data_IF_376251365721
#
_entry.id   IF_376251365721
#
_cell.length_a   1.000
_cell.length_b   1.000
_cell.length_c   1.000
_cell.angle_alpha   90.00
_cell.angle_beta   90.00
_cell.angle_gamma   90.00
#
_symmetry.space_group_name_H-M   'P 1'
#
loop_
_entity.id
_entity.type
_entity.pdbx_description
1 polymer ?
#
# COMPACT_ATOMS: atom_id res chain seq x y z
N UNK A 1 32.60 4.06 -46.48
CA UNK A 1 32.54 5.53 -46.74
C UNK A 1 31.40 6.09 -45.59
N UNK A 2 31.38 6.92 -44.82
CA UNK A 2 31.16 7.58 -44.24
C UNK A 2 29.83 8.88 -45.39
N UNK A 3 28.97 8.99 -44.08
CA UNK A 3 28.13 10.74 -44.74
C UNK A 3 27.55 10.89 -45.79
N UNK A 4 26.33 11.58 -46.14
CA UNK A 4 25.36 12.14 -46.15
C UNK A 4 24.86 12.44 -46.82
N UNK A 5 23.38 12.89 -46.23
CA UNK A 5 22.15 13.19 -47.35
C UNK A 5 21.34 12.63 -48.41
N UNK A 6 20.49 12.50 -48.13
CA UNK A 6 19.10 11.97 -48.69
C UNK A 6 18.09 11.74 -47.84
N UNK A 7 17.09 12.79 -47.63
CA UNK A 7 15.88 12.87 -47.61
C UNK A 7 15.15 14.13 -46.95
N UNK A 8 15.37 15.58 -48.20
CA UNK A 8 14.60 16.64 -48.06
C UNK A 8 13.44 16.17 -49.50
N UNK A 9 12.91 15.42 -49.51
CA UNK A 9 11.63 15.76 -51.09
C UNK A 9 10.32 14.76 -50.38
N UNK A 10 9.31 15.59 -50.72
CA UNK A 10 7.77 14.83 -49.85
C UNK A 10 7.09 14.90 -48.55
N UNK A 11 7.09 16.13 -48.44
CA UNK A 11 6.25 17.20 -47.95
C UNK A 11 4.99 17.90 -48.54
N UNK A 12 4.06 17.21 -49.05
CA UNK A 12 2.74 17.29 -50.09
C UNK A 12 1.87 16.43 -49.67
N UNK A 13 1.42 15.88 -48.35
CA UNK A 13 -0.31 15.65 -48.37
C UNK A 13 -0.77 16.26 -47.58
N UNK A 14 -1.63 16.93 -47.88
CA UNK A 14 -3.40 17.01 -47.29
C UNK A 14 -3.45 16.22 -45.77
N UNK A 15 -3.63 16.70 -44.70
CA UNK A 15 -3.95 16.31 -43.62
C UNK A 15 -5.35 16.53 -43.15
N UNK A 16 -6.47 16.03 -44.23
CA UNK A 16 -7.51 16.49 -44.19
C UNK A 16 -8.14 15.84 -42.62
N UNK A 17 -8.54 16.73 -42.04
CA UNK A 17 -8.99 17.07 -40.12
C UNK A 17 -9.97 16.31 -40.29
N UNK A 18 -10.00 14.82 -39.87
CA UNK A 18 -10.41 14.17 -39.27
C UNK A 18 -10.80 14.35 -37.66
N UNK A 19 -11.64 15.38 -37.37
CA UNK A 19 -12.34 15.41 -36.21
C UNK A 19 -13.09 14.11 -36.04
N UNK A 20 -12.36 13.73 -35.36
CA UNK A 20 -12.68 12.11 -34.77
C UNK A 20 -13.80 12.83 -32.94
N UNK A 21 -14.88 13.05 -33.75
CA UNK A 21 -16.04 13.40 -32.00
C UNK A 21 -15.58 12.55 -31.27
N UNK A 22 -15.43 12.95 -30.02
CA UNK A 22 -15.78 11.95 -28.87
C UNK A 22 -16.92 11.00 -28.79
N UNK A 23 -16.96 10.34 -29.17
CA UNK A 23 -18.21 9.41 -28.64
C UNK A 23 -18.57 9.58 -27.50
N UNK A 24 -20.32 9.83 -27.74
CA UNK A 24 -21.08 10.28 -26.68
C UNK A 24 -21.09 8.71 -25.25
N UNK A 25 -19.71 9.25 -24.48
CA UNK A 25 -19.92 8.12 -23.38
C UNK A 25 -21.16 8.77 -22.77
N UNK A 26 -21.78 7.49 -22.65
CA UNK A 26 -23.24 7.56 -21.65
C UNK A 26 -22.34 8.19 -20.46
N UNK A 27 -23.31 9.69 -19.58
CA UNK A 27 -23.01 9.87 -18.39
C UNK A 27 -23.28 9.19 -17.20
N UNK A 28 -22.13 8.37 -17.26
CA UNK A 28 -21.98 8.21 -15.75
C UNK A 28 -22.11 8.92 -14.97
N UNK A 29 -22.97 8.79 -14.15
CA UNK A 29 -23.87 10.04 -12.98
C UNK A 29 -22.57 9.99 -12.29
N UNK A 30 -22.05 11.47 -12.36
CA UNK A 30 -21.32 11.25 -11.06
C UNK A 30 -21.90 11.62 -10.42
N UNK A 31 -22.06 10.96 -9.29
CA UNK A 31 -22.37 10.61 -7.87
C UNK A 31 -22.32 12.17 -7.14
N UNK A 32 -22.86 13.19 -7.40
CA UNK A 32 -22.84 14.12 -6.52
C UNK A 32 -23.01 14.49 -5.30
N UNK A 33 -23.07 13.11 -5.26
CA UNK A 33 -23.66 12.91 -3.20
C UNK A 33 -22.15 12.26 -2.31
N UNK A 34 -21.17 11.83 -2.69
CA UNK A 34 -20.41 11.89 -2.07
C UNK A 34 -19.66 12.65 -0.76
N UNK A 35 -20.12 12.27 0.18
CA UNK A 35 -19.77 12.69 1.70
C UNK A 35 -18.01 11.96 1.44
N UNK A 36 -16.85 12.48 1.44
CA UNK A 36 -15.28 12.71 1.55
C UNK A 36 -15.55 13.00 3.15
N UNK A 37 -14.60 11.40 4.27
CA UNK A 37 -14.42 11.78 5.43
C UNK A 37 -13.21 12.84 5.46
N UNK A 38 -11.84 12.94 4.57
CA UNK A 38 -10.58 12.98 5.31
C UNK A 38 -10.39 14.38 3.76
N UNK A 39 -10.57 14.21 2.30
CA UNK A 39 -10.78 14.86 1.83
C UNK A 39 -11.49 16.16 1.54
N UNK A 40 -11.09 17.01 0.50
CA UNK A 40 -12.22 18.22 0.20
C UNK A 40 -12.71 17.90 -1.07
N UNK A 41 -12.56 17.17 -1.67
CA UNK A 41 -13.38 16.88 -3.18
C UNK A 41 -13.02 15.15 -3.30
N UNK A 42 -13.85 14.93 -4.36
CA UNK A 42 -13.76 13.55 -4.79
C UNK A 42 -12.28 13.24 -5.46
N UNK A 43 -11.83 12.33 -5.64
CA UNK A 43 -10.64 12.08 -6.08
C UNK A 43 -10.49 12.40 -7.90
N UNK A 44 -10.08 12.68 -8.46
CA UNK A 44 -9.65 12.57 -9.79
C UNK A 44 -9.24 11.43 -10.47
N UNK A 45 -10.02 10.84 -11.24
CA UNK A 45 -9.60 9.24 -11.85
C UNK A 45 -10.02 7.75 -11.05
N UNK A 46 -10.97 7.86 -9.72
CA UNK A 46 -10.59 7.27 -8.67
C UNK A 46 -11.85 6.03 -9.59
N UNK A 47 -12.59 6.39 -10.24
CA UNK A 47 -14.05 5.61 -10.69
C UNK A 47 -13.55 5.05 -12.22
N UNK A 48 -12.05 5.49 -12.90
CA UNK A 48 -11.90 5.18 -14.20
C UNK A 48 -11.58 3.45 -13.92
N UNK A 49 -12.51 2.69 -14.93
CA UNK A 49 -12.27 1.31 -14.52
C UNK A 49 -11.05 0.35 -14.26
N UNK A 50 -9.64 0.65 -15.21
CA UNK A 50 -8.96 0.17 -15.11
C UNK A 50 -7.95 1.01 -13.69
N UNK A 51 -7.75 0.74 -12.70
CA UNK A 51 -6.92 1.50 -11.67
C UNK A 51 -5.69 0.82 -11.32
N UNK A 52 -5.07 2.28 -11.73
CA UNK A 52 -3.52 1.94 -11.68
C UNK A 52 -2.67 2.99 -10.35
N UNK A 53 -1.62 2.49 -10.29
CA UNK A 53 -1.04 3.62 -9.40
C UNK A 53 -0.48 4.68 -10.05
N UNK A 54 -0.52 4.78 -11.12
CA UNK A 54 -0.40 5.52 -12.49
C UNK A 54 -1.21 6.44 -12.62
N UNK A 55 -2.32 6.06 -12.53
CA UNK A 55 -3.68 7.17 -12.46
C UNK A 55 -4.20 7.63 -11.34
N UNK A 56 -3.78 6.91 -10.54
CA UNK A 56 -3.83 7.60 -8.77
C UNK A 56 -3.10 8.71 -8.48
N UNK A 57 -1.40 8.44 -9.07
CA UNK A 57 -0.75 9.29 -9.15
C UNK A 57 -1.31 10.42 -10.10
N UNK A 58 -1.72 10.33 -10.83
CA UNK A 58 -1.98 11.44 -11.86
C UNK A 58 -3.03 12.57 -11.33
N UNK A 59 -4.29 11.23 -10.56
CA UNK A 59 -5.43 12.20 -9.84
C UNK A 59 -4.46 13.05 -8.84
N UNK A 60 -3.79 12.67 -7.61
CA UNK A 60 -3.28 13.12 -6.58
C UNK A 60 -2.25 14.84 -7.45
N UNK A 61 -1.41 14.44 -8.37
CA UNK A 61 -1.40 15.69 -9.17
C UNK A 61 -2.45 16.92 -9.81
N UNK A 62 -3.43 16.23 -10.42
CA UNK A 62 -4.32 17.26 -10.47
C UNK A 62 -5.07 17.91 -9.18
N UNK A 63 -5.21 17.02 -7.65
CA UNK A 63 -5.54 17.41 -6.94
C UNK A 63 -5.03 18.37 -5.74
N UNK A 64 -3.76 17.87 -5.74
CA UNK A 64 -3.07 18.70 -4.45
C UNK A 64 -2.74 19.74 -4.44
N UNK A 65 -3.26 20.75 -5.66
CA UNK A 65 -2.29 22.15 -5.88
C UNK A 65 -0.76 22.34 -5.14
N UNK A 66 0.09 21.33 -6.03
CA UNK A 66 1.57 21.10 -5.47
C UNK A 66 2.19 21.83 -7.12
N UNK A 67 1.96 21.64 -7.92
CA UNK A 67 1.91 22.66 -8.97
C UNK A 67 2.78 22.72 -9.68
N UNK A 68 3.50 21.46 -9.85
CA UNK A 68 4.73 20.18 -10.45
C UNK A 68 5.72 20.42 -9.72
N UNK A 69 5.44 20.62 -8.49
CA UNK A 69 6.65 20.76 -7.14
C UNK A 69 6.13 19.49 -6.15
N UNK A 70 6.95 19.90 -5.02
CA UNK A 70 6.17 19.13 -4.14
C UNK A 70 6.30 19.73 -2.80
N UNK A 71 4.60 19.70 -2.30
CA UNK A 71 3.96 20.01 -1.72
C UNK A 71 4.03 19.35 -0.25
N UNK A 72 4.22 20.03 0.69
CA UNK A 72 4.49 19.81 1.92
C UNK A 72 4.09 21.23 3.12
N UNK A 73 3.07 20.58 4.03
CA UNK A 73 2.05 21.37 3.98
C UNK A 73 1.61 22.81 3.36
N UNK A 74 1.78 23.52 3.57
CA UNK A 74 1.42 24.93 2.78
C UNK A 74 2.97 25.71 1.88
N UNK A 75 3.68 24.59 2.17
CA UNK A 75 4.89 25.08 1.40
C UNK A 75 4.96 24.20 -0.09
N UNK A 76 5.69 25.02 -0.85
CA UNK A 76 5.98 24.68 -2.20
C UNK A 76 7.85 24.12 -2.79
N UNK A 77 8.17 23.36 -2.66
CA UNK A 77 9.77 22.78 -2.80
C UNK A 77 10.10 22.19 -4.05
N UNK A 78 11.07 22.77 -4.38
CA UNK A 78 11.83 21.95 -5.35
C UNK A 78 13.06 20.87 -4.85
N UNK A 79 13.03 19.87 -4.98
CA UNK A 79 13.85 18.69 -4.66
C UNK A 79 14.57 17.85 -5.38
N UNK A 80 14.58 18.84 -7.32
CA UNK A 80 15.02 17.74 -8.51
C UNK A 80 16.35 18.21 -7.69
N UNK A 81 17.24 19.14 -7.82
CA UNK A 81 18.75 18.17 -7.44
C UNK A 81 18.88 17.41 -6.27
N UNK A 82 18.33 17.34 -5.34
CA UNK A 82 18.23 16.32 -4.30
C UNK A 82 17.99 14.86 -4.65
N UNK A 83 17.05 14.43 -5.37
CA UNK A 83 16.43 13.78 -6.06
C UNK A 83 17.81 12.27 -5.73
N UNK A 84 18.70 11.99 -6.00
CA UNK A 84 19.91 11.30 -5.96
C UNK A 84 20.60 11.07 -4.98
N UNK A 85 20.27 12.26 -3.92
CA UNK A 85 20.94 12.29 -2.65
C UNK A 85 20.30 12.05 -1.55
N UNK A 86 18.76 11.66 -1.83
CA UNK A 86 17.95 11.37 -0.71
C UNK A 86 18.40 9.86 -0.09
N UNK A 87 18.39 10.16 1.03
CA UNK A 87 19.04 8.91 1.82
C UNK A 87 17.96 7.41 2.21
N UNK A 88 16.61 7.70 1.49
CA UNK A 88 15.21 6.35 1.48
C UNK A 88 15.33 5.86 0.02
N UNK A 89 16.07 6.67 -1.19
CA UNK A 89 16.47 6.16 -2.33
C UNK A 89 15.34 7.20 -3.15
N UNK A 90 16.06 7.17 -4.43
CA UNK A 90 15.14 8.43 -5.28
C UNK A 90 14.04 8.10 -5.89
N UNK A 91 13.40 7.07 -5.91
CA UNK A 91 12.15 6.43 -6.71
C UNK A 91 11.25 7.74 -5.62
N UNK A 92 11.35 7.38 -4.35
CA UNK A 92 10.07 8.27 -3.72
C UNK A 92 9.54 9.83 -4.27
N UNK A 93 10.88 10.48 -4.47
CA UNK A 93 10.48 11.89 -4.77
C UNK A 93 9.87 12.14 -6.52
N UNK A 94 11.13 10.90 -7.68
CA UNK A 94 10.16 10.38 -8.53
C UNK A 94 9.18 10.40 -8.59
N UNK A 95 8.73 9.11 -8.41
CA UNK A 95 7.30 9.07 -8.05
C UNK A 95 6.17 10.19 -7.31
N UNK A 96 6.48 11.09 -6.86
CA UNK A 96 5.76 11.58 -5.94
C UNK A 96 5.82 13.54 -6.42
N UNK A 97 6.54 13.74 -8.05
CA UNK A 97 6.91 14.48 -8.52
C UNK A 97 5.36 15.33 -8.32
N UNK A 98 4.93 16.55 -8.22
CA UNK A 98 4.03 16.56 -8.28
C UNK A 98 2.53 16.65 -7.34
N UNK A 99 3.16 16.18 -6.40
CA UNK A 99 2.11 15.69 -5.41
C UNK A 99 1.99 16.86 -4.49
N UNK A 100 0.80 16.29 -2.96
CA UNK A 100 0.91 16.93 -1.66
C UNK A 100 1.83 15.46 -1.22
N UNK A 101 2.98 15.52 -0.42
CA UNK A 101 3.60 14.36 0.06
C UNK A 101 3.77 14.34 1.72
N UNK A 102 2.66 16.12 2.66
CA UNK A 102 3.17 15.75 4.01
C UNK A 102 2.60 15.00 4.26
N UNK A 103 1.98 13.92 4.66
CA UNK A 103 1.57 12.75 5.16
C UNK A 103 2.64 11.84 5.31
N UNK A 104 3.34 11.32 3.80
CA UNK A 104 4.71 10.85 3.62
C UNK A 104 6.13 11.01 4.55
N UNK A 105 5.90 12.33 4.36
CA UNK A 105 7.18 13.18 5.07
C UNK A 105 6.96 13.19 6.25
N UNK A 106 5.78 13.19 7.06
CA UNK A 106 6.10 13.45 8.25
C UNK A 106 6.03 12.08 9.02
N UNK A 107 5.83 10.69 8.29
CA UNK A 107 5.57 9.54 8.90
C UNK A 107 7.09 8.87 8.45
N UNK A 108 7.89 9.17 7.26
CA UNK A 108 8.89 8.60 7.29
C UNK A 108 10.00 9.50 7.64
N UNK A 109 10.15 10.40 8.15
CA UNK A 109 11.10 11.03 8.99
C UNK A 109 11.15 11.49 10.08
N UNK A 110 11.28 10.46 11.36
CA UNK A 110 11.38 10.93 12.39
C UNK A 110 12.22 11.67 13.27
N UNK A 111 13.51 11.75 12.41
CA UNK A 111 14.67 12.57 12.76
C UNK A 111 14.16 14.63 12.71
N UNK A 112 14.35 15.31 13.31
CA UNK A 112 14.60 16.41 13.07
C UNK A 112 15.62 17.14 11.46
N UNK A 113 16.63 16.22 11.00
CA UNK A 113 17.40 16.55 10.01
C UNK A 113 16.03 16.52 9.15
N UNK A 114 15.87 16.51 8.58
CA UNK A 114 14.77 16.33 6.83
C UNK A 114 14.04 18.26 7.07
N UNK A 115 13.41 18.21 8.45
CA UNK A 115 13.09 19.94 8.51
C UNK A 115 14.07 20.38 8.17
N UNK A 116 15.78 20.45 8.95
CA UNK A 116 16.55 21.46 8.78
C UNK A 116 17.10 21.51 7.49
N UNK A 117 16.75 20.89 6.42
CA UNK A 117 16.90 20.61 4.95
C UNK A 117 15.93 21.30 4.33
N UNK A 118 14.71 21.75 4.56
CA UNK A 118 13.48 22.28 3.31
C UNK A 118 13.98 23.52 3.14
N UNK A 119 14.28 24.19 4.04
CA UNK A 119 14.80 25.82 3.94
C UNK A 119 15.77 26.04 2.35
N UNK A 120 16.76 24.74 2.14
CA UNK A 120 17.04 25.49 1.05
C UNK A 120 16.55 24.59 -0.03
N UNK A 121 14.98 24.18 -0.17
CA UNK A 121 14.55 23.52 -1.73
C UNK A 121 13.33 24.89 -1.39
N UNK A 122 12.84 25.19 -0.97
CA UNK A 122 11.66 26.09 -0.93
C UNK A 122 11.76 27.32 -1.98
N UNK A 123 10.16 26.79 -2.58
CA UNK A 123 10.11 28.12 -3.78
C UNK A 123 9.26 29.13 -3.25
N UNK A 124 8.42 28.92 -2.49
CA UNK A 124 6.98 29.28 -2.55
C UNK A 124 6.20 28.91 -1.34
N UNK A 125 4.94 29.45 -0.77
CA UNK A 125 3.86 29.31 0.04
C UNK A 125 2.54 28.45 -1.17
N UNK A 126 2.02 27.50 -0.88
CA UNK A 126 0.92 27.04 -1.84
C UNK A 126 -0.33 28.37 -1.84
N UNK A 127 -0.72 28.42 -2.66
CA UNK A 127 -1.89 29.63 -2.76
C UNK A 127 -3.15 29.10 -2.39
N UNK A 128 -3.58 27.67 -2.16
CA UNK A 128 -4.59 26.94 -2.16
C UNK A 128 -4.52 26.44 -0.60
N UNK A 129 -5.52 25.78 -0.21
CA UNK A 129 -5.64 24.69 0.60
C UNK A 129 -5.26 23.61 0.58
N UNK A 130 -4.70 22.55 1.81
CA UNK A 130 -4.21 21.02 1.18
C UNK A 130 -5.86 20.40 0.65
N UNK A 131 -5.95 19.39 -0.07
CA UNK A 131 -6.71 18.67 -0.57
C UNK A 131 -7.14 17.68 1.12
N UNK A 132 -6.23 17.38 1.92
CA UNK A 132 -6.17 15.88 2.89
C UNK A 132 -6.33 17.54 3.93
N UNK A 133 -7.41 16.55 5.03
CA UNK A 133 -8.26 17.87 5.92
C UNK A 133 -6.83 17.04 7.27
N UNK A 134 -6.43 16.20 7.53
CA UNK A 134 -5.78 15.51 8.64
C UNK A 134 -4.64 16.70 8.83
N UNK A 135 -4.59 16.62 10.19
CA UNK A 135 -4.14 17.71 10.82
C UNK A 135 -2.87 17.01 11.54
N UNK A 136 -1.59 17.79 11.63
CA UNK A 136 -0.05 17.74 12.03
C UNK A 136 0.35 19.29 13.40
N UNK A 137 -0.73 19.26 13.87
CA UNK A 137 -0.28 20.65 15.01
C UNK A 137 0.68 20.04 15.73
N UNK A 138 1.42 21.00 16.21
CA UNK A 138 3.07 21.03 16.92
C UNK A 138 2.46 20.18 17.87
N UNK A 139 1.79 21.08 18.99
CA UNK A 139 1.02 20.27 20.14
C UNK A 139 0.01 18.90 20.06
N UNK A 140 -0.33 18.42 19.20
CA UNK A 140 -1.16 17.53 18.59
C UNK A 140 -0.73 16.01 18.76
N UNK A 141 -1.78 15.26 18.56
CA UNK A 141 -0.76 13.65 19.16
C UNK A 141 0.13 13.16 18.36
N UNK A 142 0.24 12.75 17.27
CA UNK A 142 1.19 12.62 15.93
C UNK A 142 2.60 13.33 16.52
N UNK A 143 2.59 15.05 16.77
CA UNK A 143 3.68 15.46 16.71
C UNK A 143 4.54 14.99 17.96
N UNK A 144 3.76 14.80 19.19
CA UNK A 144 4.06 14.91 20.32
C UNK A 144 4.42 13.31 20.58
N UNK A 145 3.83 12.48 19.60
CA UNK A 145 4.63 10.91 19.68
C UNK A 145 5.62 10.81 19.13
N UNK A 146 5.39 11.38 17.86
CA UNK A 146 6.66 11.16 17.03
C UNK A 146 8.26 11.99 17.87
N UNK A 147 8.33 13.11 18.66
CA UNK A 147 9.32 13.64 19.68
C UNK A 147 9.68 12.55 20.29
N UNK A 148 8.64 11.94 21.27
CA UNK A 148 9.13 11.40 22.12
C UNK A 148 9.51 9.67 21.64
N UNK A 149 8.96 9.26 20.38
CA UNK A 149 9.68 7.94 19.72
C UNK A 149 10.88 8.32 19.14
N UNK A 150 10.99 9.65 18.86
CA UNK A 150 12.59 10.15 18.15
C UNK A 150 13.59 9.86 20.05
N UNK A 151 13.04 10.53 20.71
CA UNK A 151 13.96 10.48 22.04
C UNK A 151 14.15 8.98 22.67
N UNK A 152 13.13 8.47 22.44
CA UNK A 152 13.15 6.54 23.16
C UNK A 152 14.12 5.80 21.64
N UNK A 153 14.17 5.99 20.88
CA UNK A 153 15.24 5.66 19.75
C UNK A 153 16.64 5.59 20.12
N UNK A 154 16.91 6.54 21.58
CA UNK A 154 18.16 6.77 21.50
C UNK A 154 18.97 5.24 22.27
N UNK A 155 17.59 4.51 23.02
CA UNK A 155 17.89 3.59 23.86
C UNK A 155 17.04 2.69 23.81
N UNK A 156 16.82 2.29 22.55
CA UNK A 156 16.23 0.75 22.17
C UNK A 156 17.53 -0.39 21.73
N UNK A 157 16.57 -1.78 22.01
CA UNK A 157 17.52 -2.64 21.27
C UNK A 157 17.57 -3.03 20.09
N UNK A 158 18.44 -2.41 18.99
CA UNK A 158 18.50 -2.73 17.87
C UNK A 158 18.87 -4.27 17.27
N UNK A 159 18.72 -5.16 18.09
CA UNK A 159 19.00 -6.85 17.80
C UNK A 159 17.95 -7.25 17.50
N UNK A 160 16.81 -6.93 17.58
CA UNK A 160 15.49 -7.70 16.95
C UNK A 160 15.24 -7.11 15.67
N UNK A 161 16.37 -5.88 15.17
CA UNK A 161 15.95 -5.51 13.32
C UNK A 161 17.09 -6.55 13.01
N UNK A 162 17.74 -7.17 13.57
CA UNK A 162 18.38 -8.41 12.65
C UNK A 162 18.26 -9.07 12.64
N UNK A 163 16.99 -9.72 14.11
CA UNK A 163 16.59 -11.38 13.80
C UNK A 163 15.53 -10.74 12.74
N UNK A 164 14.70 -9.84 12.12
CA UNK A 164 13.74 -9.52 11.51
C UNK A 164 14.78 -10.14 9.78
N UNK A 165 15.85 -9.51 9.51
CA UNK A 165 16.68 -9.99 8.34
C UNK A 165 16.80 -11.48 8.15
N UNK A 166 17.30 -12.18 9.85
CA UNK A 166 17.00 -14.00 9.67
C UNK A 166 16.11 -14.52 9.50
N UNK A 167 14.75 -14.23 9.91
CA UNK A 167 13.54 -14.64 9.29
C UNK A 167 13.06 -14.76 8.38
N UNK A 168 13.20 -13.36 7.45
CA UNK A 168 12.78 -13.26 6.31
C UNK A 168 13.71 -14.16 5.29
N UNK A 169 15.15 -14.24 5.51
CA UNK A 169 16.19 -15.16 4.91
C UNK A 169 16.17 -16.84 5.16
N UNK A 170 15.47 -16.69 6.31
CA UNK A 170 15.58 -18.58 6.91
C UNK A 170 13.90 -19.10 5.78
N UNK A 171 13.02 -17.92 5.76
CA UNK A 171 11.51 -18.24 4.93
C UNK A 171 12.18 -18.53 3.80
N UNK A 172 13.04 -17.41 3.05
CA UNK A 172 12.97 -17.46 1.81
C UNK A 172 14.29 -18.87 1.53
N UNK A 173 15.02 -19.36 2.19
CA UNK A 173 15.50 -20.58 1.95
C UNK A 173 14.67 -21.68 2.16
N UNK A 174 13.71 -21.21 3.57
CA UNK A 174 12.74 -23.03 3.47
C UNK A 174 11.50 -23.14 2.22
N UNK A 175 11.18 -21.73 1.48
CA UNK A 175 10.26 -21.76 0.25
C UNK A 175 11.15 -22.09 -0.79
N UNK A 176 12.45 -22.28 -0.74
CA UNK A 176 13.09 -23.23 -2.08
C UNK A 176 13.58 -24.45 -1.78
N UNK A 177 13.82 -24.44 -0.53
CA UNK A 177 13.74 -25.77 -0.41
C UNK A 177 12.61 -26.74 -0.21
N UNK A 178 11.74 -26.19 0.19
CA UNK A 178 10.13 -26.53 0.09
C UNK A 178 9.84 -27.04 -1.57
N UNK A 179 10.28 -26.17 -2.31
CA UNK A 179 9.63 -25.91 -3.50
C UNK A 179 10.55 -27.32 -4.52
N UNK A 180 11.75 -27.08 -4.18
CA UNK A 180 13.08 -28.44 -4.43
C UNK A 180 12.21 -29.77 -4.32
N UNK A 181 11.95 -30.02 -2.88
CA UNK A 181 11.65 -31.21 -2.88
C UNK A 181 9.71 -31.41 -2.78
N UNK A 182 9.04 -30.48 -3.31
CA UNK A 182 7.50 -30.19 -4.56
C UNK A 182 8.00 -31.37 -5.63
N UNK A 183 8.88 -30.73 -6.59
CA UNK A 183 9.33 -30.59 -7.90
C UNK A 183 10.17 -32.28 -7.80
N UNK A 184 10.79 -32.54 -6.73
CA UNK A 184 11.66 -33.58 -7.21
C UNK A 184 10.59 -35.16 -6.86
N UNK A 185 9.68 -34.93 -5.82
CA UNK A 185 8.42 -35.68 -5.57
C UNK A 185 6.97 -35.61 -5.56
N UNK A 186 6.91 -34.90 -6.89
CA UNK A 186 5.83 -34.84 -7.72
C UNK A 186 4.94 -34.17 -6.34
N UNK A 187 5.14 -33.49 -5.27
CA UNK A 187 3.88 -33.80 -4.08
C UNK A 187 3.29 -31.98 -3.59
N UNK A 188 2.37 -31.91 -4.10
CA UNK A 188 1.06 -30.66 -3.83
C UNK A 188 1.44 -30.17 -2.70
N UNK A 189 1.38 -31.08 -1.64
CA UNK A 189 0.91 -31.29 -0.25
C UNK A 189 2.37 -30.03 0.22
N UNK A 190 3.57 -30.34 -0.06
CA UNK A 190 5.18 -29.87 -0.40
C UNK A 190 4.92 -28.27 -1.09
N UNK A 191 4.03 -28.32 -2.56
CA UNK A 191 3.77 -27.00 -2.60
C UNK A 191 3.10 -26.51 -2.56
N UNK A 192 2.10 -26.74 -1.49
CA UNK A 192 1.39 -25.80 -0.71
C UNK A 192 1.92 -25.15 0.97
N UNK A 193 3.09 -26.17 1.21
CA UNK A 193 4.32 -25.58 2.54
C UNK A 193 5.16 -24.51 1.87
N UNK A 194 5.37 -24.87 0.66
CA UNK A 194 6.42 -23.69 -0.23
C UNK A 194 5.65 -22.69 -0.65
N UNK A 195 4.53 -22.87 -1.04
CA UNK A 195 3.29 -21.42 -0.94
C UNK A 195 3.05 -20.32 0.24
N UNK A 196 2.69 -21.54 1.30
CA UNK A 196 2.89 -20.82 2.72
C UNK A 196 4.28 -19.86 2.47
N UNK A 197 5.57 -20.12 2.61
CA UNK A 197 6.81 -19.70 3.11
C UNK A 197 6.87 -18.63 1.95
N UNK A 198 6.16 -18.99 0.82
CA UNK A 198 6.26 -17.29 -0.30
C UNK A 198 5.59 -16.22 0.00
N UNK A 199 4.33 -16.81 0.78
CA UNK A 199 3.67 -15.62 1.11
C UNK A 199 3.60 -15.26 2.50
N UNK A 200 4.46 -15.58 3.58
CA UNK A 200 5.32 -15.22 4.60
C UNK A 200 6.63 -14.09 4.38
N UNK A 201 7.36 -14.97 3.47
CA UNK A 201 8.43 -14.23 2.65
C UNK A 201 8.26 -12.51 2.12
N UNK A 202 7.07 -12.57 1.26
CA UNK A 202 6.43 -11.74 0.25
C UNK A 202 5.83 -10.45 1.40
N UNK A 203 5.12 -11.04 2.36
CA UNK A 203 4.74 -10.16 3.92
C UNK A 203 5.59 -9.71 4.41
N UNK A 204 6.67 -10.12 4.91
CA UNK A 204 7.99 -9.49 5.34
C UNK A 204 8.65 -8.58 4.44
N UNK A 205 8.70 -9.04 2.74
CA UNK A 205 9.37 -7.75 2.41
C UNK A 205 8.57 -6.40 2.59
N UNK A 206 7.34 -6.77 2.85
CA UNK A 206 6.91 -5.01 3.73
C UNK A 206 7.26 -4.64 4.20
N UNK A 207 8.22 -5.04 5.37
CA UNK A 207 9.08 -4.26 6.50
C UNK A 207 9.93 -3.45 5.47
N UNK A 208 10.46 -4.23 4.41
CA UNK A 208 12.20 -3.75 3.66
C UNK A 208 11.89 -2.93 2.53
N UNK A 209 10.34 -3.00 2.10
CA UNK A 209 10.24 -1.98 1.16
C UNK A 209 10.26 -0.21 1.85
N UNK A 210 9.59 -0.35 2.83
CA UNK A 210 9.61 1.15 3.67
C UNK A 210 10.91 1.38 4.18
N UNK A 211 11.62 0.61 4.49
CA UNK A 211 13.33 0.71 4.82
C UNK A 211 14.07 1.44 3.74
N UNK A 212 15.11 1.86 3.85
CA UNK A 212 16.11 2.14 3.12
C UNK A 212 15.92 1.34 1.66
N UNK A 213 15.87 1.84 0.28
CA UNK A 213 16.39 0.23 -0.99
C UNK A 213 17.28 -0.47 0.45
N UNK A 214 16.80 -1.81 -0.31
CA UNK A 214 17.94 -3.08 0.20
C UNK A 214 17.32 -4.45 -0.94
N UNK A 215 18.25 -5.52 -0.83
CA UNK A 215 17.64 -6.40 -1.82
C UNK A 215 16.60 -7.29 -1.14
N UNK A 216 16.31 -7.30 0.50
CA UNK A 216 14.93 -7.72 0.93
C UNK A 216 13.55 -7.77 0.46
N UNK A 217 13.49 -6.16 -0.03
CA UNK A 217 12.14 -5.70 -0.45
C UNK A 217 12.34 -5.78 -1.90
N UNK A 218 13.05 -6.86 -2.80
CA UNK A 218 12.34 -7.20 -3.70
C UNK A 218 12.13 -8.79 -3.65
N UNK A 219 12.16 -9.51 -2.77
CA UNK A 219 11.19 -10.73 -2.35
C UNK A 219 10.00 -10.32 -2.35
N UNK A 220 9.52 -9.10 -1.92
CA UNK A 220 7.67 -8.69 -2.90
C UNK A 220 7.44 -9.19 -3.91
N UNK A 221 8.25 -9.38 -4.82
CA UNK A 221 8.04 -9.91 -6.35
C UNK A 221 8.00 -10.88 -6.44
N UNK A 222 8.32 -12.18 -5.76
CA UNK A 222 8.49 -13.52 -5.84
C UNK A 222 7.00 -14.33 -6.50
N UNK A 223 6.21 -13.46 -6.52
CA UNK A 223 4.69 -14.50 -6.85
C UNK A 223 4.22 -13.09 -7.41
N UNK A 224 4.22 -12.48 -9.27
CA UNK A 224 3.56 -11.85 -9.52
C UNK A 224 3.20 -10.19 -9.13
N UNK A 225 3.52 -10.11 -7.99
CA UNK A 225 3.38 -8.53 -7.18
C UNK A 225 4.60 -7.64 -7.75
N UNK A 226 4.58 -6.76 -7.13
CA UNK A 226 5.57 -5.66 -7.84
C UNK A 226 5.68 -4.40 -6.46
N UNK A 227 7.28 -4.71 -5.70
CA UNK A 227 7.29 -3.67 -4.68
C UNK A 227 7.48 -2.31 -4.89
N UNK A 228 7.28 -1.74 -6.41
CA UNK A 228 7.36 -0.45 -7.03
C UNK A 228 5.57 -0.17 -7.26
N UNK A 229 5.12 -0.79 -7.39
CA UNK A 229 3.10 -1.24 -7.40
C UNK A 229 3.05 -0.50 -6.03
N UNK A 230 3.68 -1.45 -5.17
CA UNK A 230 3.23 -1.50 -3.33
C UNK A 230 3.48 -0.32 -2.37
N UNK A 231 4.61 0.58 -3.28
CA UNK A 231 5.25 1.85 -2.76
C UNK A 231 4.52 2.45 -2.91
N UNK A 232 3.73 2.56 -4.13
CA UNK A 232 2.20 3.79 -4.53
C UNK A 232 1.24 3.21 -3.48
N UNK A 233 0.65 2.69 -3.72
CA UNK A 233 -0.61 1.46 -3.17
C UNK A 233 -0.37 1.49 -2.13
N UNK A 234 0.11 0.55 -1.33
CA UNK A 234 0.40 0.32 0.11
C UNK A 234 1.44 1.80 0.94
N UNK A 235 2.93 2.20 0.50
CA UNK A 235 2.98 2.71 1.54
C UNK A 235 2.88 4.13 1.20
N UNK A 236 2.46 4.84 -0.33
CA UNK A 236 1.75 6.34 -0.46
C UNK A 236 0.70 6.72 -0.36
N UNK A 237 -0.29 5.75 -0.52
CA UNK A 237 -1.44 5.71 0.02
C UNK A 237 -2.41 5.01 0.48
N UNK A 238 -2.36 3.65 1.21
CA UNK A 238 -2.94 3.12 2.29
C UNK A 238 -1.98 3.14 3.20
N UNK A 239 -0.98 3.74 3.58
CA UNK A 239 -0.69 4.04 4.78
C UNK A 239 -0.72 5.39 5.39
N UNK A 240 -1.12 6.29 4.05
CA UNK A 240 -1.34 7.68 4.52
C UNK A 240 -3.09 8.09 5.17
N UNK A 241 -3.49 7.44 3.97
CA UNK A 241 -4.94 7.13 3.83
C UNK A 241 -6.05 6.05 4.05
N UNK A 242 -5.70 5.38 5.35
CA UNK A 242 -6.46 4.33 4.68
C UNK A 242 -7.56 4.26 5.55
N UNK A 243 -8.59 2.68 4.51
CA UNK A 243 -9.83 3.15 4.64
C UNK A 243 -10.67 3.99 3.71
N UNK A 244 -10.24 5.17 3.25
CA UNK A 244 -10.88 6.65 2.63
C UNK A 244 -10.83 6.31 1.22
N UNK A 245 -11.66 7.47 0.77
CA UNK A 245 -11.78 7.01 -0.62
C UNK A 245 -10.65 7.69 -1.68
N UNK A 246 -9.50 7.73 -0.54
CA UNK A 246 -8.38 8.05 -1.75
C UNK A 246 -7.34 7.01 -1.36
N UNK A 247 -8.23 5.87 -0.16
CA UNK A 247 -6.98 4.55 -0.15
C UNK A 247 -7.46 3.66 -1.69
N UNK A 248 -5.96 3.62 -2.18
CA UNK A 248 -6.05 2.49 -3.59
C UNK A 248 -6.75 1.13 -3.49
N UNK A 249 -5.82 0.81 -2.27
CA UNK A 249 -6.49 -0.61 -1.56
C UNK A 249 -7.40 -0.59 -1.54
N UNK A 250 -8.44 0.11 -1.28
CA UNK A 250 -9.96 0.10 -1.03
C UNK A 250 -10.61 0.09 -2.41
N UNK A 251 -9.86 0.92 -3.57
CA UNK A 251 -10.84 1.06 -5.07
C UNK A 251 -10.34 -0.48 -5.88
N UNK A 252 -8.96 -0.58 -5.32
CA UNK A 252 -8.73 -2.46 -6.32
C UNK A 252 -9.38 -3.31 -6.23
N UNK A 253 -10.24 -3.42 -4.90
CA UNK A 253 -11.31 -4.47 -5.16
C UNK A 253 -12.19 -4.38 -5.31
N UNK A 254 -13.23 -3.12 -5.82
CA UNK A 254 -14.16 -2.64 -6.16
C UNK A 254 -13.97 -3.05 -7.59
N UNK A 255 -15.36 -3.94 -8.12
CA UNK A 255 -16.63 -4.07 -8.10
C UNK A 255 -16.98 -5.38 -7.12
N UNK A 256 -15.77 -6.22 -6.73
CA UNK A 256 -15.23 -7.76 -6.00
C UNK A 256 -15.71 -7.64 -4.55
N UNK A 257 -14.96 -7.01 -3.50
CA UNK A 257 -14.93 -6.64 -2.22
C UNK A 257 -15.25 -4.79 -2.16
N UNK A 258 -16.32 -4.30 -1.57
CA UNK A 258 -16.54 -3.09 -1.89
C UNK A 258 -16.89 -2.57 0.37
N UNK A 259 -15.87 -2.13 0.64
CA UNK A 259 -15.65 -2.05 2.24
C UNK A 259 -16.83 -0.69 2.46
N UNK A 260 -16.54 0.41 1.66
CA UNK A 260 -17.32 1.75 1.90
C UNK A 260 -18.40 1.50 2.13
N UNK A 261 -19.39 1.96 3.77
CA UNK A 261 -20.48 1.48 3.93
C UNK A 261 -21.69 2.52 3.03
N UNK A 262 -21.58 2.36 1.86
CA UNK A 262 -22.01 3.21 1.13
C UNK A 262 -23.18 2.59 0.33
N UNK A 263 -24.53 3.10 0.28
CA UNK A 263 -25.95 2.36 -0.37
C UNK A 263 -25.77 2.16 -1.41
N UNK A 264 -25.20 3.55 -2.68
CA UNK A 264 -25.31 3.35 -3.85
C UNK A 264 -24.10 2.49 -4.31
N UNK A 265 -23.00 2.38 -3.89
CA UNK A 265 -22.10 1.13 -4.04
C UNK A 265 -22.65 -0.25 -3.76
N UNK A 266 -23.08 -0.57 -2.78
CA UNK A 266 -23.32 -1.49 -2.14
C UNK A 266 -24.58 -2.43 -2.26
N UNK A 267 -24.91 -3.21 -3.77
CA UNK A 267 -25.88 -3.60 -3.93
C UNK A 267 -26.26 -5.37 -3.06
N UNK A 268 -27.37 -5.86 -2.76
CA UNK A 268 -27.26 -6.82 -1.80
C UNK A 268 -26.42 -8.12 -2.47
N UNK A 269 -26.43 -8.39 -3.89
CA UNK A 269 -25.35 -8.92 -4.02
C UNK A 269 -23.85 -8.68 -4.30
N UNK A 270 -23.16 -7.45 -4.07
CA UNK A 270 -21.87 -7.30 -3.63
C UNK A 270 -21.82 -7.27 -1.94
N UNK A 271 -22.50 -6.87 -1.00
CA UNK A 271 -22.74 -7.19 -0.02
C UNK A 271 -22.74 -8.68 0.53
N UNK A 272 -23.66 -9.71 0.07
CA UNK A 272 -24.01 -11.09 1.07
C UNK A 272 -22.71 -12.17 -0.61
N UNK A 273 -23.29 -12.15 -1.50
CA UNK A 273 -22.23 -12.76 -2.24
C UNK A 273 -20.87 -12.74 -1.82
N UNK A 274 -20.51 -11.66 -2.01
CA UNK A 274 -19.35 -11.73 -1.84
C UNK A 274 -18.33 -12.49 -0.60
N UNK A 275 -19.28 -13.08 0.15
CA UNK A 275 -18.85 -13.66 1.25
C UNK A 275 -18.39 -15.51 0.49
N UNK A 276 -19.17 -15.81 -0.53
CA UNK A 276 -18.67 -16.78 -1.09
C UNK A 276 -17.38 -16.65 -2.14
N UNK A 277 -17.55 -15.49 -2.75
CA UNK A 277 -16.39 -15.77 -4.14
C UNK A 277 -15.48 -14.92 -3.26
N UNK A 278 -15.41 -14.34 -2.49
CA UNK A 278 -14.02 -13.84 -2.00
C UNK A 278 -12.82 -14.25 -1.85
N UNK A 279 -13.08 -15.72 -1.36
CA UNK A 279 -11.75 -16.76 -1.15
C UNK A 279 -11.15 -16.90 -2.83
N UNK A 280 -12.01 -16.84 -4.05
CA UNK A 280 -11.51 -16.88 -5.05
C UNK A 280 -10.76 -15.84 -5.67
N UNK A 281 -11.23 -14.23 -5.05
CA UNK A 281 -10.37 -13.34 -5.10
C UNK A 281 -9.32 -13.18 -4.72
N UNK A 282 -9.19 -13.46 -3.36
CA UNK A 282 -8.12 -13.81 -2.98
C UNK A 282 -7.15 -14.89 -3.36
N UNK A 283 -7.37 -16.10 -3.85
CA UNK A 283 -6.63 -16.69 -4.63
C UNK A 283 -6.27 -16.09 -5.96
N UNK A 284 -6.58 -15.13 -6.24
CA UNK A 284 -6.38 -14.90 -7.77
C UNK A 284 -5.34 -12.98 -7.85
N UNK A 285 -5.93 -12.85 -6.52
CA UNK A 285 -5.13 -11.22 -6.56
C UNK A 285 -3.67 -11.35 -7.20
N UNK A 286 -2.66 -12.08 -7.03
CA UNK A 286 -1.18 -12.08 -7.82
C UNK A 286 -1.69 -12.23 -9.35
N UNK A 287 -1.88 -13.01 -9.84
CA UNK A 287 -2.74 -13.06 -11.28
C UNK A 287 -3.23 -12.18 -11.84
N UNK A 288 -4.37 -11.27 -11.18
CA UNK A 288 -5.04 -10.47 -11.38
C UNK A 288 -4.03 -8.94 -11.51
N UNK A 289 -3.26 -9.15 -10.28
CA UNK A 289 -2.04 -7.91 -10.84
C UNK A 289 -1.23 -8.18 -11.84
N UNK A 290 -0.61 -9.37 -12.35
CA UNK A 290 0.08 -9.36 -13.29
C UNK A 290 -0.45 -9.20 -15.11
N UNK A 291 -1.91 -9.06 -14.88
CA UNK A 291 -2.52 -8.92 -15.83
C UNK A 291 -3.15 -7.33 -15.93
N UNK A 292 -3.53 -6.80 -14.60
CA UNK A 292 -4.11 -5.41 -14.46
C UNK A 292 -2.58 -4.73 -15.22
N UNK A 293 -1.14 -5.23 -14.96
CA UNK A 293 -0.33 -4.71 -15.89
C UNK A 293 -0.10 -4.86 -17.18
N UNK A 294 -0.48 -5.88 -17.35
CA UNK A 294 -0.42 -5.88 -19.26
C UNK A 294 -0.89 -5.65 -19.68
N UNK A 295 -2.54 -5.16 -19.29
CA UNK A 295 -3.47 -4.27 -19.41
C UNK A 295 -3.04 -3.17 -19.90
N UNK A 296 -2.44 -2.08 -18.70
CA UNK A 296 -1.83 -0.83 -18.82
C UNK A 296 -0.71 -0.93 -19.41
N UNK A 297 -0.10 -2.08 -19.91
CA UNK A 297 1.07 -1.75 -20.66
C UNK A 297 0.45 -1.52 -22.16
N UNK A 298 -0.52 -2.45 -22.34
CA UNK A 298 -1.14 -2.67 -23.74
C UNK A 298 -1.84 -1.56 -24.08
N UNK A 299 -2.86 -0.69 -22.84
CA UNK A 299 -3.43 0.42 -23.21
C UNK A 299 -2.81 1.72 -23.44
N UNK A 300 -1.80 2.08 -22.56
CA UNK A 300 -0.86 3.05 -22.41
C UNK A 300 0.26 3.06 -23.50
N UNK A 301 0.38 2.23 -23.85
CA UNK A 301 1.98 2.02 -24.56
C UNK A 301 3.40 2.35 -24.00
N UNK A 302 2.91 2.60 -21.81
CA UNK A 302 4.20 2.82 -21.28
C UNK A 302 3.80 1.39 -20.74
N UNK A 303 5.45 0.80 -20.66
CA UNK A 303 5.88 -0.48 -19.84
C UNK A 303 6.10 -0.16 -18.52
N UNK A 304 5.46 -1.18 -18.02
CA UNK A 304 5.16 -1.07 -16.43
C UNK A 304 6.23 -2.00 -15.69
N UNK A 305 7.30 -2.76 -16.61
CA UNK A 305 7.76 -3.98 -15.97
C UNK A 305 8.88 -3.54 -15.94
N UNK A 306 9.47 -4.08 -15.42
CA UNK A 306 10.91 -3.68 -14.74
C UNK A 306 11.94 -4.83 -14.88
N UNK A 307 13.77 -4.65 -14.29
CA UNK A 307 14.20 -6.25 -14.35
C UNK A 307 13.78 -6.68 -12.98
N UNK A 308 13.48 -5.91 -11.82
CA UNK A 308 13.17 -6.64 -10.85
C UNK A 308 11.47 -7.61 -10.64
N UNK A 309 11.06 -7.50 -11.58
CA UNK A 309 9.76 -8.33 -11.99
C UNK A 309 9.94 -9.55 -12.49
N UNK A 310 11.55 -9.60 -12.99
CA UNK A 310 12.11 -10.94 -13.20
C UNK A 310 12.76 -12.10 -12.31
N UNK A 311 12.42 -11.21 -10.93
CA UNK A 311 12.59 -12.32 -9.53
C UNK A 311 11.41 -13.29 -9.46
N UNK A 312 10.32 -12.80 -9.89
CA UNK A 312 8.89 -13.76 -10.06
C UNK A 312 9.52 -15.43 -10.68
N UNK A 313 10.06 -15.24 -11.79
CA UNK A 313 10.97 -16.04 -12.46
C UNK A 313 12.13 -16.83 -11.44
N UNK A 314 12.21 -16.87 -10.13
CA UNK A 314 13.80 -17.09 -9.82
C UNK A 314 13.19 -18.68 -9.25
N UNK A 315 12.17 -18.62 -8.72
CA UNK A 315 11.39 -20.13 -8.04
C UNK A 315 11.80 -21.14 -9.38
N UNK A 316 10.59 -20.77 -10.28
CA UNK A 316 10.60 -21.51 -10.69
C UNK A 316 12.02 -22.22 -12.11
N UNK A 317 12.98 -20.90 -12.46
CA UNK A 317 13.80 -21.25 -13.56
C UNK A 317 15.07 -22.64 -11.96
N UNK A 318 14.60 -21.96 -10.60
CA UNK A 318 15.56 -22.55 -9.94
C UNK A 318 14.89 -24.59 -10.01
N UNK A 319 14.13 -24.17 -9.88
CA UNK A 319 13.25 -25.81 -9.93
C UNK A 319 13.01 -27.01 -11.21
N UNK A 320 13.55 -25.33 -12.35
CA UNK A 320 14.05 -26.64 -13.52
C UNK A 320 15.56 -27.11 -13.64
N UNK A 321 16.38 -26.21 -12.99
CA UNK A 321 17.87 -26.01 -13.09
C UNK A 321 18.02 -27.47 -12.01
N UNK A 322 17.16 -27.73 -10.60
CA UNK A 322 17.38 -28.86 -9.52
C UNK A 322 16.65 -30.08 -9.78
N UNK A 323 15.50 -30.37 -10.39
CA UNK A 323 15.31 -31.16 -10.01
C UNK A 323 13.65 -31.67 -11.25
N UNK A 324 13.49 -31.04 -11.96
CA UNK A 324 12.10 -31.28 -12.86
C UNK A 324 12.46 -31.98 -14.28
N UNK A 325 11.49 -32.79 -14.20
CA UNK A 325 12.05 -33.85 -15.59
C UNK A 325 11.37 -32.91 -17.30
N UNK A 326 10.35 -32.24 -16.72
CA UNK A 326 10.03 -31.32 -17.59
C UNK A 326 9.18 -29.92 -17.45
N UNK A 327 9.89 -28.80 -18.10
CA UNK A 327 9.42 -27.62 -18.09
C UNK A 327 7.88 -27.23 -17.92
N UNK A 328 7.03 -27.75 -18.45
CA UNK A 328 5.49 -28.31 -17.77
C UNK A 328 5.59 -28.14 -16.65
N UNK A 329 5.89 -29.10 -16.13
CA UNK A 329 5.65 -29.83 -14.71
C UNK A 329 6.11 -28.77 -13.84
N UNK A 330 7.32 -27.75 -13.88
CA UNK A 330 7.58 -26.90 -13.53
C UNK A 330 6.57 -26.13 -13.43
N UNK A 331 6.32 -25.55 -14.52
CA UNK A 331 5.00 -24.22 -14.84
C UNK A 331 3.61 -24.56 -13.97
N UNK A 332 3.08 -25.97 -14.12
CA UNK A 332 2.20 -26.00 -13.27
C UNK A 332 2.40 -26.03 -11.55
N UNK A 333 3.70 -26.58 -11.23
CA UNK A 333 3.90 -26.48 -9.59
C UNK A 333 4.01 -24.86 -9.15
N UNK A 334 5.02 -24.32 -10.24
CA UNK A 334 5.32 -22.94 -9.63
C UNK A 334 3.88 -22.25 -9.79
N UNK A 335 2.83 -22.28 -10.45
CA UNK A 335 1.74 -21.48 -11.08
C UNK A 335 0.61 -21.86 -9.62
N UNK A 336 0.80 -23.38 -9.06
CA UNK A 336 -0.02 -23.18 -7.60
C UNK A 336 0.63 -23.08 -6.78
N UNK A 337 2.04 -22.52 -6.46
CA UNK A 337 2.90 -22.37 -4.94
C UNK A 337 2.13 -20.84 -5.60
N UNK A 338 2.29 -20.25 -6.90
CA UNK A 338 1.55 -18.50 -6.38
C UNK A 338 0.02 -18.45 -6.34
N UNK A 339 -0.73 -19.36 -6.71
CA UNK A 339 -1.92 -19.72 -5.99
C UNK A 339 -2.52 -19.46 -4.56
N UNK A 340 -1.57 -20.67 -4.09
CA UNK A 340 -1.68 -20.34 -2.79
C UNK A 340 -0.89 -19.57 -1.84
N UNK A 341 0.09 -18.77 -2.54
CA UNK A 341 0.17 -17.70 -1.78
C UNK A 341 -0.42 -16.49 -2.07
N UNK A 342 -1.41 -16.13 -3.10
CA UNK A 342 -2.06 -15.39 -3.62
C UNK A 342 -3.12 -15.88 -2.34
N UNK A 343 -3.87 -16.56 -2.40
CA UNK A 343 -4.87 -17.02 -1.32
C UNK A 343 -4.21 -16.62 -0.09
N UNK A 344 -3.27 -16.95 0.55
CA UNK A 344 -3.17 -16.91 1.77
C UNK A 344 -2.79 -15.28 2.15
N UNK A 345 -1.97 -14.59 1.27
CA UNK A 345 -2.07 -13.24 1.25
C UNK A 345 -3.38 -12.43 1.39
N UNK A 346 -3.90 -12.55 0.22
CA UNK A 346 -5.16 -11.93 0.57
C UNK A 346 -6.43 -12.54 1.93
N UNK A 347 -5.82 -13.11 2.91
CA UNK A 347 -6.90 -14.15 3.64
C UNK A 347 -5.92 -13.10 4.66
N UNK A 348 -4.33 -13.32 4.80
CA UNK A 348 -4.22 -12.63 6.33
C UNK A 348 -3.86 -11.28 5.69
N UNK A 349 -3.63 -10.26 4.65
CA UNK A 349 -3.76 -8.93 4.59
C UNK A 349 -5.18 -8.31 4.82
N UNK A 350 -6.11 -8.77 3.98
CA UNK A 350 -7.28 -8.06 4.07
C UNK A 350 -8.16 -8.74 5.45
N UNK A 351 -7.54 -9.18 6.36
CA UNK A 351 -7.99 -9.43 7.69
C UNK A 351 -6.67 -9.26 8.62
N UNK A 352 -5.83 -7.84 8.29
CA UNK A 352 -4.90 -7.67 9.30
C UNK A 352 -4.94 -6.63 10.41
N UNK A 353 -5.56 -5.64 9.61
CA UNK A 353 -6.47 -4.97 10.80
C UNK A 353 -7.73 -3.55 10.80
N UNK A 354 -7.85 -3.57 9.49
CA UNK A 354 -8.83 -1.94 8.67
C UNK A 354 -10.19 -2.28 8.41
N UNK A 355 -10.30 -3.80 7.85
CA UNK A 355 -12.15 -3.63 7.06
C UNK A 355 -12.86 -4.05 8.34
N UNK A 356 -12.77 -3.76 9.61
CA UNK A 356 -14.16 -4.06 10.30
C UNK A 356 -14.82 -2.84 11.13
N UNK A 357 -16.10 -3.09 10.88
CA UNK A 357 -17.05 -2.15 11.45
C UNK A 357 -16.94 -1.16 12.42
N UNK A 358 -16.49 -1.40 13.68
CA UNK A 358 -15.82 -0.28 14.45
C UNK A 358 -14.25 0.07 13.77
N UNK A 359 -13.83 -0.22 12.79
CA UNK A 359 -12.65 0.54 12.23
C UNK A 359 -13.51 1.81 11.17
N UNK A 360 -13.13 3.56 11.20
CA UNK A 360 -13.37 4.32 10.31
C UNK A 360 -13.12 3.86 8.88
N UNK A 361 -14.13 4.24 8.24
CA UNK A 361 -13.82 3.85 6.54
C UNK A 361 -14.31 5.48 6.18
N UNK A 362 -14.29 5.74 4.90
CA UNK A 362 -15.03 7.13 4.24
C UNK A 362 -16.50 6.91 4.15
N UNK A 363 -17.04 7.97 4.57
CA UNK A 363 -18.84 8.11 4.82
C UNK A 363 -18.96 8.81 6.01
N UNK A 364 -17.95 7.90 7.11
CA UNK A 364 -18.58 7.83 8.50
C UNK A 364 -17.93 9.31 8.71
N UNK A 365 -18.60 9.40 10.23
CA UNK A 365 -18.65 10.50 10.63
C UNK A 365 -17.19 10.71 11.83
N UNK A 366 -16.25 11.78 11.99
CA UNK A 366 -15.22 12.31 12.44
C UNK A 366 -15.33 13.78 12.83
N UNK A 367 -14.24 13.51 14.04
CA UNK A 367 -13.76 14.78 14.00
C UNK A 367 -13.73 15.85 12.92
N UNK A 368 -13.42 16.82 12.91
CA UNK A 368 -13.38 17.47 11.61
C UNK A 368 -12.10 17.76 11.36
N UNK A 369 -11.09 18.48 12.84
CA UNK A 369 -10.11 18.82 12.94
C UNK A 369 -9.17 17.38 13.28
N UNK A 370 -9.26 16.55 12.66
CA UNK A 370 -8.84 14.93 13.47
C UNK A 370 -7.56 15.17 13.06
N UNK A 371 -6.45 15.07 14.42
CA UNK A 371 -4.78 14.16 14.36
C UNK A 371 -4.48 13.26 13.06
N UNK A 372 -3.49 13.43 12.53
CA UNK A 372 -3.34 12.31 11.54
C UNK A 372 -3.28 10.81 12.35
N UNK A 373 -2.42 10.29 13.64
CA UNK A 373 -2.23 9.21 14.28
C UNK A 373 -3.68 8.97 15.03
N UNK A 374 -4.87 9.91 15.23
CA UNK A 374 -5.66 9.52 15.81
C UNK A 374 -6.93 8.87 14.73
N UNK A 375 -6.63 9.64 13.36
CA UNK A 375 -7.20 8.84 12.09
C UNK A 375 -6.67 7.26 11.95
N UNK A 376 -5.21 7.10 11.98
CA UNK A 376 -4.59 6.29 11.60
C UNK A 376 -5.55 4.89 12.75
N UNK A 377 -5.38 5.75 13.97
CA UNK A 377 -6.08 4.78 15.04
C UNK A 377 -7.48 4.33 15.31
N UNK A 378 -8.29 5.25 13.84
CA UNK A 378 -9.71 5.06 13.43
C UNK A 378 -9.86 4.18 12.66
N UNK A 379 -8.78 4.27 11.80
CA UNK A 379 -9.17 2.84 10.62
C UNK A 379 -8.44 1.96 11.22
N UNK A 380 -7.51 1.62 12.27
CA UNK A 380 -6.72 0.35 12.82
C UNK A 380 -7.37 -0.48 13.44
N UNK A 381 -7.94 -1.37 13.87
CA UNK A 381 -8.06 -2.72 14.98
C UNK A 381 -6.69 -3.19 14.90
N UNK A 382 -5.61 -3.43 15.64
CA UNK A 382 -4.83 -4.11 16.00
C UNK A 382 -5.03 -5.81 15.97
N UNK A 383 -4.24 -6.60 16.02
CA UNK A 383 -4.21 -8.11 16.05
C UNK A 383 -3.54 -8.38 17.56
N UNK A 384 -4.37 -8.63 18.43
CA UNK A 384 -3.93 -9.23 19.14
C UNK A 384 -3.18 -10.17 20.05
N UNK A 385 -3.79 -11.58 18.47
CA UNK A 385 -2.96 -12.37 18.45
C UNK A 385 -1.40 -12.46 17.91
N UNK A 386 -0.95 -11.49 17.44
CA UNK A 386 0.29 -11.10 16.85
C UNK A 386 1.38 -11.12 17.75
N UNK A 387 0.80 -10.02 18.79
CA UNK A 387 1.69 -9.67 19.94
C UNK A 387 2.63 -10.27 20.60
N UNK A 388 3.91 -10.06 20.58
CA UNK A 388 4.74 -10.68 21.12
C UNK A 388 5.38 -11.65 20.53
N UNK A 389 5.00 -12.18 19.86
CA UNK A 389 5.66 -12.98 18.16
C UNK A 389 6.40 -12.35 17.30
N UNK A 390 7.83 -11.91 17.24
CA UNK A 390 8.26 -10.90 15.94
C UNK A 390 8.43 -12.17 14.87
N UNK A 391 8.03 -13.05 14.83
CA UNK A 391 7.89 -14.03 13.69
C UNK A 391 6.44 -13.52 12.83
N UNK A 392 5.47 -13.59 14.05
CA UNK A 392 3.97 -13.40 13.74
C UNK A 392 3.33 -12.13 13.54
N UNK A 393 4.71 -11.17 14.11
CA UNK A 393 4.27 -9.57 13.35
C UNK A 393 4.61 -9.43 11.87
N UNK A 394 5.95 -10.04 11.77
CA UNK A 394 6.63 -10.15 10.50
C UNK A 394 5.78 -10.74 9.25
N UNK A 395 5.18 -12.04 9.42
CA UNK A 395 4.36 -12.83 8.59
C UNK A 395 2.80 -12.95 9.03
N UNK A 396 2.44 -11.62 9.44
CA UNK A 396 0.83 -11.23 9.22
C UNK A 396 0.55 -9.98 9.29
N UNK A 397 1.22 -9.00 9.27
CA UNK A 397 1.21 -7.53 10.11
C UNK A 397 1.06 -7.48 10.90
N UNK A 398 1.52 -7.47 11.81
CA UNK A 398 1.36 -7.53 13.28
C UNK A 398 1.90 -6.00 13.33
N UNK A 399 1.77 -5.68 14.61
CA UNK A 399 2.00 -4.10 15.49
C UNK A 399 1.53 -2.81 14.35
N UNK A 400 0.35 -3.60 13.54
CA UNK A 400 -0.05 -2.83 12.55
C UNK A 400 -0.21 -1.06 12.70
N UNK A 401 -0.84 -0.68 13.77
CA UNK A 401 -1.00 0.74 14.45
C UNK A 401 0.16 1.19 14.61
N UNK A 402 1.39 0.89 15.20
CA UNK A 402 2.65 1.28 15.28
C UNK A 402 2.94 1.75 14.11
N UNK A 403 3.30 0.32 12.68
CA UNK A 403 3.82 0.51 11.33
C UNK A 403 3.08 1.78 11.20
N UNK A 404 1.82 1.91 10.85
CA UNK A 404 1.50 3.07 10.06
C UNK A 404 1.84 4.42 10.59
N UNK A 405 1.78 4.37 11.85
CA UNK A 405 2.56 5.86 12.07
C UNK A 405 4.33 6.16 12.20
N UNK A 406 5.00 5.07 12.66
CA UNK A 406 6.39 4.86 11.69
C UNK A 406 6.76 3.68 10.86
N UNK A 407 6.20 3.32 9.41
CA UNK A 407 6.54 2.59 8.40
C UNK A 407 7.69 2.10 8.30
N UNK A 408 8.79 3.40 9.03
CA UNK A 408 10.52 3.13 8.65
C UNK A 408 10.88 2.34 9.01
N UNK A 409 10.43 2.30 10.41
CA UNK A 409 10.89 1.02 11.68
C UNK A 409 10.87 -0.10 11.30
N UNK A 410 12.25 -1.28 11.76
CA UNK A 410 11.41 -2.53 11.41
C UNK A 410 10.72 -2.77 12.45
N UNK A 411 9.72 -3.87 12.01
CA UNK A 411 9.00 -4.49 12.51
C UNK A 411 9.36 -5.21 13.64
N UNK A 412 10.26 -5.60 14.34
CA UNK A 412 11.32 -6.19 15.17
C UNK A 412 11.37 -4.76 15.88
N UNK A 413 11.35 -3.71 15.95
CA UNK A 413 11.32 -2.50 17.02
C UNK A 413 10.48 -1.99 17.41
N UNK A 414 9.22 -1.90 16.72
CA UNK A 414 7.65 -1.35 17.35
C UNK A 414 7.20 -2.17 18.74
N UNK A 415 7.46 -3.42 19.39
CA UNK A 415 7.53 -3.27 20.21
C UNK A 415 7.78 -2.67 21.38
N UNK A 416 8.61 -2.46 21.47
CA UNK A 416 9.62 -1.33 22.45
C UNK A 416 9.15 -0.27 22.72
N UNK A 417 7.98 0.52 21.65
CA UNK A 417 7.49 1.99 21.68
C UNK A 417 6.25 1.83 22.15
N UNK A 418 5.30 1.16 22.40
CA UNK A 418 4.31 1.01 23.19
C UNK A 418 4.49 1.39 24.98
N UNK A 419 5.21 1.40 25.66
CA UNK A 419 5.15 2.29 26.81
C UNK A 419 4.75 4.09 25.94
N UNK A 420 5.75 4.88 25.19
CA UNK A 420 5.28 6.22 24.99
C UNK A 420 4.19 6.30 24.14
N UNK A 421 3.30 5.13 23.35
CA UNK A 421 2.43 5.47 22.47
C UNK A 421 1.15 4.95 23.16
N UNK A 422 0.89 4.58 24.79
CA UNK A 422 0.15 4.49 25.77
C UNK A 422 0.27 5.36 26.48
N UNK A 423 1.31 5.69 26.95
CA UNK A 423 1.60 7.38 27.54
C UNK A 423 0.81 8.73 27.19
N UNK A 424 1.18 8.41 25.44
CA UNK A 424 0.42 9.48 24.23
C UNK A 424 -1.08 9.28 24.54
N UNK A 425 -1.52 8.05 24.02
CA UNK A 425 -3.04 7.75 24.35
C UNK A 425 -3.43 8.20 25.25
N UNK A 426 -3.32 8.32 27.04
CA UNK A 426 -3.77 8.82 27.88
C UNK A 426 -3.82 10.26 27.75
N UNK A 427 -3.00 10.82 27.37
CA UNK A 427 -2.40 12.44 27.48
C UNK A 427 -3.56 12.78 26.51
N UNK A 428 -3.80 12.38 25.37
CA UNK A 428 -4.72 13.28 24.33
C UNK A 428 -6.41 12.30 24.48
N UNK A 429 -6.62 11.60 25.55
CA UNK A 429 -7.80 10.51 25.71
C UNK A 429 -8.54 9.68 24.25
N UNK A 430 -7.22 8.95 23.93
CA UNK A 430 -7.76 8.16 23.06
C UNK A 430 -7.57 6.88 22.96
N UNK A 431 -8.28 5.63 22.35
CA UNK A 431 -8.08 4.52 22.63
C UNK A 431 -7.45 3.94 21.63
N UNK A 432 -6.45 3.00 22.24
CA UNK A 432 -5.85 2.00 20.99
C UNK A 432 -6.81 0.82 21.45
N UNK A 433 -7.09 -0.01 20.53
CA UNK A 433 -7.77 -1.07 19.98
C UNK A 433 -7.37 -2.26 19.65
N UNK A 434 -7.71 -3.24 19.87
CA UNK A 434 -7.23 -4.42 19.60
C UNK A 434 -8.34 -5.73 19.46
N UNK A 435 -7.85 -6.60 18.83
CA UNK A 435 -8.79 -7.90 18.88
C UNK A 435 -8.58 -9.37 18.35
N UNK A 436 -8.91 -10.58 18.84
CA UNK A 436 -8.33 -11.86 17.76
C UNK A 436 -8.46 -11.96 16.30
N UNK A 437 -7.99 -12.23 15.51
CA UNK A 437 -7.67 -12.55 13.88
C UNK A 437 -9.29 -13.13 13.42
N UNK A 438 -9.92 -14.01 14.54
CA UNK A 438 -11.26 -14.52 13.77
C UNK A 438 -12.08 -13.34 14.41
N UNK A 439 -11.94 -12.39 15.14
CA UNK A 439 -12.95 -11.38 15.10
C UNK A 439 -12.77 -10.29 14.09
N UNK A 440 -11.43 -10.52 13.59
CA UNK A 440 -11.25 -9.43 12.46
C UNK A 440 -12.05 -10.14 11.39
N UNK A 441 -11.78 -11.35 11.00
CA UNK A 441 -12.62 -11.98 9.76
C UNK A 441 -13.77 -11.95 10.13
N UNK A 442 -14.66 -12.36 10.52
CA UNK A 442 -16.04 -12.12 11.18
C UNK A 442 -16.70 -10.59 10.96
N UNK A 443 -15.16 -9.78 11.64
CA UNK A 443 -15.62 -8.36 11.13
C UNK A 443 -15.76 -7.40 9.94
N UNK A 444 -14.44 -8.03 9.39
CA UNK A 444 -14.54 -8.00 7.25
C UNK A 444 -15.84 -8.19 6.65
N UNK A 445 -16.90 -9.49 7.28
CA UNK A 445 -17.79 -10.08 6.52
C UNK A 445 -19.09 -8.89 6.85
N UNK A 446 -19.11 -8.35 7.70
CA UNK A 446 -20.39 -7.72 8.22
C UNK A 446 -19.97 -6.38 7.67
N UNK A 447 -18.74 -5.96 7.61
CA UNK A 447 -17.92 -4.56 7.09
C UNK A 447 -17.94 -4.88 5.75
N UNK A 448 -18.09 -6.06 4.86
CA UNK A 448 -18.83 -5.97 3.54
C UNK A 448 -20.52 -6.25 3.34
N UNK A 449 -21.44 -5.85 4.17
CA UNK A 449 -22.58 -6.04 4.29
C UNK A 449 -23.13 -4.97 4.79
N UNK A 450 -21.89 -3.69 5.48
CA UNK A 450 -22.42 -3.12 6.40
C UNK A 450 -22.69 -1.91 4.84
N UNK A 451 -23.76 -0.69 5.18
CA UNK A 451 -24.32 0.02 4.20
C UNK A 451 -24.22 1.55 4.95
N UNK A 452 -24.67 1.59 6.04
CA UNK A 452 -24.60 2.60 7.31
C UNK A 452 -23.46 3.31 7.60
N UNK A 453 -23.51 4.66 7.67
CA UNK A 453 -22.54 5.45 8.84
C UNK A 453 -21.98 5.01 10.09
N UNK A 454 -21.46 5.19 10.84
CA UNK A 454 -21.17 5.29 11.74
C UNK A 454 -20.53 6.69 12.67
N UNK A 455 -20.70 7.18 13.75
CA UNK A 455 -20.10 8.49 14.53
C UNK A 455 -19.11 7.71 15.29
N UNK A 456 -17.72 7.99 14.49
CA UNK A 456 -16.41 7.88 15.37
C UNK A 456 -16.46 8.93 16.57
N UNK A 457 -15.74 8.59 17.73
CA UNK A 457 -15.60 9.06 18.79
C UNK A 457 -14.00 8.80 19.69
N UNK A 458 -12.64 9.31 19.56
CA UNK A 458 -11.80 8.95 19.96
C UNK A 458 -11.36 8.26 21.32
N UNK A 459 -12.19 9.25 22.35
CA UNK A 459 -12.50 8.74 23.43
C UNK A 459 -13.09 7.47 23.92
N UNK A 460 -13.84 6.96 23.07
CA UNK A 460 -14.84 5.94 23.16
C UNK A 460 -14.30 4.78 23.67
N UNK A 461 -14.54 3.99 24.79
CA UNK A 461 -14.39 2.66 25.19
C UNK A 461 -14.23 1.56 24.23
N UNK A 462 -13.41 1.00 24.25
CA UNK A 462 -13.31 -0.12 23.07
C UNK A 462 -14.32 -1.50 23.71
N UNK A 463 -15.48 -1.76 23.37
CA UNK A 463 -16.32 -2.88 24.54
C UNK A 463 -16.44 -3.97 23.23
#
# INVERSE_FOLDING_TARGET
MTWSECTSFFFTSTRSCLQIQPSARLPWVMATNYITTISTKYPSFRDEPLKTVYRWLEGKRLDDGAEGLWRIHDTLYDFTDFIERHPGGPEWLRLTKGTDITEAFETHHITVRAEGLLAKYKVREATAPRAVRLTFRDDGFYRTLKRRVRDKLKDIDYGPAKRSKLIIDSMLAAAFGLAFLAIRLHSYALATASGLFVCWTMISAHNFFHQRDNWRMMAFNLAFSSYREWRVSHAISHHNFPNSILDLEISYFEPFLCWLPNPSIKSSVKRFASWLYGPLVYAFLFYGEFVKRLMETYETGKNTFFLDDLVTLILPTFMYVVGATSLWEVIKMWLFIVLVASFLFGLIGLNAAHHHPKAVHDGDQIPADIDFAVYQMAAVIDRSDTKGSQFMVLTSFGDHCLHHLFPTLDHGILPQLYPVFFETCREFETVYREMPWLQQIIGQHKQLARVDTMTYKPSEKFA
#
